data_IF_477664760128
#
_entry.id   IF_477664760128
#
_cell.length_a   1.000
_cell.length_b   1.000
_cell.length_c   1.000
_cell.angle_alpha   90.00
_cell.angle_beta   90.00
_cell.angle_gamma   90.00
#
_symmetry.space_group_name_H-M   'P 1'
#
loop_
_entity.id
_entity.type
_entity.pdbx_description
1 polymer ?
#
# COMPACT_ATOMS: atom_id res chain seq x y z
N UNK A 1 24.07 12.34 -12.61
CA UNK A 1 23.54 12.43 -14.14
C UNK A 1 22.48 13.45 -14.56
N UNK A 2 21.28 13.70 -13.97
CA UNK A 2 19.98 14.16 -13.48
C UNK A 2 20.42 15.76 -13.43
N UNK A 3 20.99 15.83 -12.29
CA UNK A 3 20.82 17.65 -11.56
C UNK A 3 21.75 17.90 -13.01
N UNK A 4 22.72 17.42 -13.34
CA UNK A 4 23.73 18.15 -14.48
C UNK A 4 23.03 18.62 -15.80
N UNK A 5 21.70 17.60 -15.74
CA UNK A 5 21.30 18.07 -17.06
C UNK A 5 20.56 19.57 -16.48
N UNK A 6 19.99 19.39 -15.45
CA UNK A 6 19.30 19.81 -15.21
C UNK A 6 19.70 21.29 -15.01
N UNK A 7 21.04 21.71 -14.27
CA UNK A 7 21.76 22.67 -14.14
C UNK A 7 22.49 22.93 -15.67
N UNK A 8 22.64 22.42 -16.47
CA UNK A 8 22.49 22.94 -18.30
C UNK A 8 21.23 23.64 -18.81
N UNK A 9 20.41 23.42 -18.43
CA UNK A 9 18.77 23.72 -19.44
C UNK A 9 18.64 24.32 -18.62
N UNK A 10 17.87 24.11 -17.27
CA UNK A 10 16.82 24.94 -15.90
C UNK A 10 17.87 25.12 -15.06
N UNK A 11 18.69 26.22 -15.28
CA UNK A 11 19.50 26.66 -13.97
C UNK A 11 19.17 26.95 -12.46
N UNK A 12 17.57 27.86 -12.60
CA UNK A 12 17.20 28.47 -11.64
C UNK A 12 16.44 27.09 -10.67
N UNK A 13 16.50 26.26 -11.37
CA UNK A 13 15.08 24.96 -10.76
C UNK A 13 16.51 24.33 -9.92
N UNK A 14 17.76 24.45 -10.19
CA UNK A 14 18.65 23.48 -9.38
C UNK A 14 18.53 23.35 -7.83
N UNK A 15 18.51 24.63 -7.97
CA UNK A 15 18.18 24.85 -5.71
C UNK A 15 17.11 24.33 -5.11
N UNK A 16 16.13 24.43 -5.91
CA UNK A 16 14.86 23.64 -5.28
C UNK A 16 14.83 22.18 -5.76
N UNK A 17 15.47 21.68 -6.75
CA UNK A 17 15.47 20.39 -6.98
C UNK A 17 16.89 19.62 -5.61
N UNK A 18 17.88 20.41 -5.69
CA UNK A 18 18.61 19.68 -4.13
C UNK A 18 18.31 19.96 -3.08
N UNK A 19 16.63 20.57 -2.83
CA UNK A 19 16.30 20.52 -1.61
C UNK A 19 15.34 19.53 -1.56
N UNK A 20 15.09 19.02 -2.59
CA UNK A 20 13.72 17.56 -2.89
C UNK A 20 15.22 16.40 -2.71
N UNK A 21 16.17 16.35 -3.90
CA UNK A 21 16.51 15.28 -3.56
C UNK A 21 18.02 15.83 -2.89
N UNK A 22 18.48 15.11 -1.68
CA UNK A 22 19.81 15.49 -1.25
C UNK A 22 21.00 14.46 -1.21
N UNK A 23 20.81 13.48 -2.03
CA UNK A 23 21.66 12.52 -2.53
C UNK A 23 22.27 11.42 -1.81
N UNK A 24 20.67 10.79 -1.28
CA UNK A 24 20.61 9.14 -1.21
C UNK A 24 21.02 8.43 -2.07
N UNK A 25 21.68 7.24 -1.39
CA UNK A 25 22.44 6.54 -2.52
C UNK A 25 21.39 5.97 -3.68
N UNK A 26 20.18 5.32 -3.16
CA UNK A 26 19.29 5.28 -3.86
C UNK A 26 18.40 6.09 -5.03
N UNK A 27 18.85 7.75 -4.96
CA UNK A 27 18.19 9.04 -5.35
C UNK A 27 16.82 9.05 -4.89
N UNK A 28 16.48 9.09 -3.79
CA UNK A 28 15.26 8.66 -2.90
C UNK A 28 15.38 10.39 -2.89
N UNK A 29 13.70 10.83 -2.89
CA UNK A 29 13.57 12.71 -2.80
C UNK A 29 13.05 12.20 -0.94
N UNK A 30 12.98 13.57 -0.61
CA UNK A 30 12.83 14.43 0.69
C UNK A 30 11.38 13.16 1.37
N UNK A 31 11.16 13.04 2.47
CA UNK A 31 9.85 12.56 3.43
C UNK A 31 8.41 13.50 2.79
N UNK A 32 8.85 14.71 3.04
CA UNK A 32 8.20 15.66 2.75
C UNK A 32 7.36 15.88 1.57
N UNK A 33 8.52 15.90 0.68
CA UNK A 33 7.85 15.95 -1.30
C UNK A 33 7.26 14.72 -1.36
N UNK A 34 7.35 13.32 -1.00
CA UNK A 34 6.41 12.01 -0.78
C UNK A 34 5.15 12.35 -0.56
N UNK A 35 5.37 13.10 0.72
CA UNK A 35 4.27 13.20 1.54
C UNK A 35 3.15 14.20 0.74
N UNK A 36 3.28 15.50 0.32
CA UNK A 36 2.93 16.08 -0.44
C UNK A 36 2.07 15.87 -1.53
N UNK A 37 3.34 15.05 -2.41
CA UNK A 37 2.84 14.43 -3.92
C UNK A 37 1.43 13.22 -3.04
N UNK A 38 1.28 12.52 -2.23
CA UNK A 38 0.87 11.73 -1.65
C UNK A 38 -0.88 12.35 -1.08
N UNK A 39 -0.82 13.46 -0.84
CA UNK A 39 -1.85 14.46 0.01
C UNK A 39 -2.62 14.71 -1.34
N UNK A 40 -2.17 15.01 -2.69
CA UNK A 40 -2.64 16.16 -3.56
C UNK A 40 -3.09 14.39 -4.64
N UNK A 41 -2.69 13.26 -4.64
CA UNK A 41 -3.17 12.17 -5.58
C UNK A 41 -4.42 11.84 -4.82
N UNK A 42 -3.82 12.00 -3.36
CA UNK A 42 -5.32 11.52 -2.24
C UNK A 42 -6.33 11.96 -2.75
N UNK A 43 -6.33 13.46 -2.87
CA UNK A 43 -7.20 14.43 -2.80
C UNK A 43 -8.47 14.30 -3.88
N UNK A 44 -7.02 14.20 -5.20
CA UNK A 44 -7.46 14.20 -6.77
C UNK A 44 -8.21 12.62 -6.59
N UNK A 45 -7.83 11.73 -6.39
CA UNK A 45 -8.79 10.60 -6.26
C UNK A 45 -9.99 10.24 -5.41
N UNK A 46 -10.16 10.77 -4.44
CA UNK A 46 -11.28 11.04 -3.90
C UNK A 46 -12.38 11.73 -4.67
N UNK A 47 -12.04 12.92 -4.70
CA UNK A 47 -12.64 13.96 -6.01
C UNK A 47 -13.36 12.98 -7.42
N UNK A 48 -12.35 12.76 -7.62
CA UNK A 48 -13.05 11.83 -9.07
C UNK A 48 -13.08 10.25 -9.29
N UNK A 49 -13.54 10.06 -7.59
CA UNK A 49 -13.94 8.22 -7.11
C UNK A 49 -12.87 7.39 -8.00
N UNK A 50 -11.47 7.78 -8.26
CA UNK A 50 -10.64 6.77 -8.78
C UNK A 50 -10.18 5.82 -7.34
N UNK A 51 -10.18 4.54 -7.91
CA UNK A 51 -9.51 3.56 -7.11
C UNK A 51 -8.22 3.65 -6.84
N UNK A 52 -7.76 3.81 -5.56
CA UNK A 52 -6.24 4.46 -5.03
C UNK A 52 -5.35 3.74 -5.16
N UNK A 53 -5.83 2.01 -5.47
CA UNK A 53 -5.04 0.97 -6.31
C UNK A 53 -5.65 -0.08 -7.17
N UNK A 54 -4.64 -0.77 -7.73
CA UNK A 54 -5.29 -1.93 -8.67
C UNK A 54 -6.69 -2.52 -7.81
N UNK A 55 -7.70 -2.64 -8.11
CA UNK A 55 -8.85 -3.07 -8.02
C UNK A 55 -8.78 -4.84 -7.77
N UNK A 56 -9.19 -5.33 -6.66
CA UNK A 56 -9.30 -7.06 -6.83
C UNK A 56 -9.69 -7.37 -7.83
N UNK A 57 -10.84 -7.05 -8.50
CA UNK A 57 -11.03 -7.41 -9.97
C UNK A 57 -10.17 -7.79 -11.27
N UNK A 58 -9.02 -7.11 -10.71
CA UNK A 58 -8.05 -7.32 -11.86
C UNK A 58 -6.99 -7.80 -11.55
N UNK A 59 -6.87 -8.78 -10.55
CA UNK A 59 -5.93 -9.48 -10.10
C UNK A 59 -6.08 -10.84 -9.48
N UNK A 60 -7.09 -11.10 -8.73
CA UNK A 60 -7.65 -11.93 -7.77
C UNK A 60 -7.74 -13.13 -8.43
N UNK A 61 -7.54 -13.68 -9.73
CA UNK A 61 -7.75 -14.93 -10.88
C UNK A 61 -6.37 -15.02 -10.87
N UNK A 62 -5.47 -13.84 -10.89
CA UNK A 62 -4.11 -14.12 -11.09
C UNK A 62 -2.91 -14.58 -10.64
N UNK A 63 -3.39 -14.25 -9.07
CA UNK A 63 -2.80 -14.57 -7.52
C UNK A 63 -2.79 -15.81 -7.45
N UNK A 64 -1.96 -16.21 -6.22
CA UNK A 64 -2.14 -17.60 -5.84
C UNK A 64 -3.20 -17.14 -4.27
N UNK A 65 -3.58 -17.51 -3.31
CA UNK A 65 -4.68 -17.43 -2.32
C UNK A 65 -3.93 -16.80 -1.22
N UNK A 66 -2.65 -17.29 -0.86
CA UNK A 66 -1.68 -16.44 -0.55
C UNK A 66 -1.16 -14.95 -0.84
N UNK A 67 -1.14 -14.71 -1.93
CA UNK A 67 -0.61 -13.86 -2.56
C UNK A 67 -1.21 -12.88 -2.56
N UNK A 68 -2.45 -12.58 -2.96
CA UNK A 68 -3.89 -12.09 -2.99
C UNK A 68 -4.02 -11.68 -1.42
N UNK A 69 -4.43 -12.36 -0.39
CA UNK A 69 -4.26 -12.31 1.09
C UNK A 69 -3.30 -11.27 1.16
N UNK A 70 -1.95 -11.64 0.86
CA UNK A 70 -0.73 -10.61 1.02
C UNK A 70 -0.67 -9.09 0.82
N UNK A 71 -1.36 -8.84 -1.04
CA UNK A 71 -1.62 -7.95 -1.36
C UNK A 71 -2.60 -6.77 -1.27
N UNK A 72 -3.27 -7.44 -0.36
CA UNK A 72 -4.60 -6.95 -0.20
C UNK A 72 -4.58 -5.92 1.37
N UNK A 73 -3.32 -6.99 2.64
CA UNK A 73 -3.35 -6.35 3.49
C UNK A 73 -2.29 -5.52 3.21
N UNK A 74 -1.19 -5.49 2.16
CA UNK A 74 -0.32 -4.14 1.73
C UNK A 74 -1.24 -2.53 1.38
N UNK A 75 -2.54 -3.36 0.15
CA UNK A 75 -3.01 -2.30 0.10
C UNK A 75 -3.74 -1.83 1.41
N UNK A 76 -4.31 -2.21 2.01
CA UNK A 76 -5.08 -2.08 3.45
C UNK A 76 -3.94 -1.27 4.27
N UNK A 77 -3.34 -1.34 4.32
CA UNK A 77 -1.75 -0.94 5.28
C UNK A 77 -1.23 0.38 4.48
N UNK A 78 -1.38 0.71 3.09
CA UNK A 78 -0.92 1.76 2.13
C UNK A 78 -2.15 3.32 2.55
N UNK A 79 -3.47 2.41 2.21
CA UNK A 79 -4.66 3.25 2.34
C UNK A 79 -5.01 3.80 3.47
N UNK A 80 -4.82 3.26 4.71
CA UNK A 80 -4.46 3.98 5.99
C UNK A 80 -3.61 4.71 6.50
N UNK A 81 -2.62 4.28 5.72
CA UNK A 81 -1.47 5.51 6.21
C UNK A 81 -1.52 7.32 5.28
N UNK A 82 -1.95 6.34 4.32
CA UNK A 82 -2.22 7.33 3.48
C UNK A 82 -3.16 8.50 3.83
N UNK A 83 -4.43 8.35 4.73
CA UNK A 83 -5.27 8.71 5.63
C UNK A 83 -4.65 9.49 7.11
N UNK A 84 -3.25 8.68 7.04
CA UNK A 84 -2.60 9.28 8.38
C UNK A 84 -2.93 8.96 9.71
N UNK A 85 -3.54 7.28 9.06
CA UNK A 85 -4.04 6.61 10.45
C UNK A 85 -2.59 5.22 10.96
N UNK A 86 -2.44 4.88 11.67
CA UNK A 86 -2.01 3.73 11.94
C UNK A 86 -2.55 2.58 11.27
N UNK A 87 -1.94 1.72 11.05
CA UNK A 87 -2.41 0.35 10.36
C UNK A 87 -1.72 -0.99 10.81
N UNK A 88 -2.05 -1.62 11.49
CA UNK A 88 -1.88 -3.48 11.65
C UNK A 88 -1.32 -4.37 10.46
N UNK A 89 -1.88 -3.72 9.04
CA UNK A 89 -2.08 -4.75 8.13
C UNK A 89 -0.39 -4.92 7.16
N UNK A 90 0.36 -3.74 7.14
CA UNK A 90 1.60 -4.43 6.48
C UNK A 90 2.57 -5.27 7.92
N UNK A 91 2.18 -5.23 8.72
CA UNK A 91 3.11 -6.12 9.59
C UNK A 91 2.59 -7.81 9.84
N UNK A 92 1.06 -7.57 9.43
CA UNK A 92 0.32 -9.05 9.35
C UNK A 92 0.53 -9.66 7.70
N UNK A 93 1.06 -8.71 7.02
CA UNK A 93 1.25 -9.18 5.17
C UNK A 93 2.90 -9.83 5.24
N UNK A 94 4.13 -9.23 6.22
CA UNK A 94 4.49 -9.47 6.18
C UNK A 94 5.01 -10.83 6.99
N UNK A 95 4.36 -11.35 7.89
CA UNK A 95 4.17 -11.99 9.17
C UNK A 95 3.69 -13.19 7.64
N UNK A 96 2.88 -13.15 7.13
CA UNK A 96 1.89 -13.70 6.13
C UNK A 96 2.88 -14.55 5.05
N UNK A 97 3.18 -13.14 4.32
CA UNK A 97 4.53 -13.36 3.49
C UNK A 97 5.54 -15.03 3.63
N UNK A 98 5.66 -14.61 5.33
CA UNK A 98 6.82 -15.56 5.58
C UNK A 98 6.37 -17.15 5.73
N UNK A 99 5.13 -17.10 6.00
CA UNK A 99 4.24 -18.81 6.39
C UNK A 99 5.32 -19.37 5.34
N UNK A 100 5.68 -20.73 6.22
CA UNK A 100 6.31 -22.21 4.71
C UNK A 100 5.07 -22.87 4.81
N UNK A 101 3.92 -22.65 4.89
CA UNK A 101 2.69 -23.73 4.55
C UNK A 101 1.07 -22.96 3.95
N UNK A 102 0.59 -23.01 2.87
CA UNK A 102 -0.53 -22.60 2.94
C UNK A 102 -1.67 -22.16 3.76
N UNK A 103 -2.16 -20.86 3.42
CA UNK A 103 -2.75 -20.01 4.78
C UNK A 103 -4.27 -20.66 5.10
N UNK A 104 -4.47 -21.99 4.00
CA UNK A 104 -5.83 -22.83 3.75
C UNK A 104 -5.66 -23.68 4.53
N UNK A 105 -4.48 -24.03 5.10
CA UNK A 105 -3.75 -25.22 6.36
C UNK A 105 -4.33 -25.07 7.39
N UNK A 106 -4.28 -23.43 7.64
CA UNK A 106 -4.01 -22.79 9.05
C UNK A 106 -4.93 -22.02 9.23
N UNK A 107 -6.15 -21.85 8.10
CA UNK A 107 -7.29 -20.86 8.31
C UNK A 107 -8.19 -20.74 9.32
N UNK A 108 -8.24 -21.89 10.29
CA UNK A 108 -8.73 -21.61 11.88
C UNK A 108 -8.18 -21.24 12.58
N UNK A 109 -6.48 -20.72 12.91
CA UNK A 109 -5.22 -20.46 13.64
C UNK A 109 -4.27 -19.62 13.35
N UNK A 110 -5.55 -18.59 12.37
CA UNK A 110 -4.62 -17.38 11.91
C UNK A 110 -4.52 -16.35 13.10
N UNK A 111 -5.16 -16.27 13.81
CA UNK A 111 -4.45 -15.58 15.38
C UNK A 111 -3.51 -15.75 15.99
N UNK A 112 -2.98 -17.08 15.72
CA UNK A 112 -1.61 -17.44 16.42
C UNK A 112 -0.78 -17.09 15.79
N UNK A 113 -0.78 -16.50 14.23
CA UNK A 113 0.37 -15.78 14.08
C UNK A 113 0.82 -14.06 13.92
N UNK A 114 1.97 -14.03 14.36
CA UNK A 114 2.30 -12.43 15.20
C UNK A 114 1.92 -11.53 14.00
N UNK A 115 1.01 -9.97 14.65
CA UNK A 115 0.40 -9.73 14.09
C UNK A 115 -0.89 -9.62 13.78
N UNK A 116 -1.15 -10.55 13.36
CA UNK A 116 -2.68 -11.04 13.23
C UNK A 116 -3.91 -10.78 14.31
N UNK A 117 -4.94 -9.81 14.68
CA UNK A 117 -5.76 -9.61 15.84
C UNK A 117 -6.80 -10.35 14.75
N UNK A 118 -8.19 -10.40 15.92
CA UNK A 118 -9.42 -10.75 15.61
C UNK A 118 -10.12 -9.84 14.07
N UNK A 119 -9.85 -8.57 14.02
CA UNK A 119 -9.93 -7.99 12.94
C UNK A 119 -9.63 -8.47 11.37
N UNK A 120 -7.98 -8.42 11.67
CA UNK A 120 -7.49 -9.03 10.65
C UNK A 120 -7.76 -9.88 9.94
N UNK A 121 -8.09 -11.23 11.03
CA UNK A 121 -8.90 -12.23 10.85
C UNK A 121 -10.09 -12.46 9.97
N UNK A 122 -10.95 -11.33 10.55
CA UNK A 122 -11.87 -11.40 9.44
C UNK A 122 -12.05 -11.01 8.23
N UNK A 123 -10.63 -9.83 7.60
CA UNK A 123 -10.68 -9.64 6.42
C UNK A 123 -9.89 -10.97 5.93
N UNK A 124 -9.55 -11.79 6.41
CA UNK A 124 -8.13 -12.99 5.78
C UNK A 124 -9.39 -13.78 5.18
N UNK A 125 -10.11 -13.83 6.22
CA UNK A 125 -11.18 -14.99 6.10
C UNK A 125 -12.39 -14.45 4.87
N UNK A 126 -12.82 -13.56 4.78
CA UNK A 126 -13.40 -12.82 3.98
C UNK A 126 -12.73 -12.91 2.42
N UNK A 127 -11.58 -12.89 2.55
CA UNK A 127 -10.92 -12.25 1.06
C UNK A 127 -10.75 -14.11 0.91
N UNK A 128 -10.70 -15.17 1.66
CA UNK A 128 -10.09 -16.81 1.58
C UNK A 128 -11.68 -16.90 0.79
N UNK A 129 -12.57 -16.46 0.97
CA UNK A 129 -14.07 -16.96 0.59
C UNK A 129 -14.54 -16.35 -0.93
N UNK A 130 -14.17 -15.21 -0.78
CA UNK A 130 -15.07 -13.86 -1.90
C UNK A 130 -13.81 -13.44 -3.06
N UNK A 131 -12.57 -13.60 -2.39
CA UNK A 131 -11.35 -12.52 -3.42
C UNK A 131 -11.23 -11.32 -2.72
N UNK A 132 -12.05 -11.06 -1.91
CA UNK A 132 -11.83 -9.34 -1.54
C UNK A 132 -12.37 -9.08 -0.54
N UNK A 133 -12.45 -7.99 0.36
CA UNK A 133 -13.06 -7.60 1.50
C UNK A 133 -13.97 -6.16 0.96
N UNK A 134 -14.75 -6.47 1.76
CA UNK A 134 -16.04 -5.01 2.09
C UNK A 134 -15.30 -3.94 2.22
N UNK A 135 -14.51 -4.24 3.60
CA UNK A 135 -13.50 -3.27 4.23
C UNK A 135 -12.90 -2.97 3.00
N UNK A 136 -11.71 -3.64 2.45
CA UNK A 136 -10.72 -2.95 1.50
C UNK A 136 -11.52 -2.43 0.29
N UNK A 137 -12.55 -2.44 0.06
CA UNK A 137 -13.51 -1.93 -1.84
C UNK A 137 -14.14 -0.56 -1.08
N UNK A 138 -14.29 -0.67 0.57
CA UNK A 138 -14.31 0.94 0.66
C UNK A 138 -13.99 1.85 0.85
N UNK A 139 -12.31 1.46 1.30
CA UNK A 139 -11.11 2.64 1.36
C UNK A 139 -10.85 2.38 -0.23
N UNK A 140 -10.75 1.91 -0.84
CA UNK A 140 -10.29 2.08 -2.33
C UNK A 140 -10.98 3.29 -3.17
N UNK A 141 -12.31 2.76 -2.98
CA UNK A 141 -13.49 4.09 -3.79
C UNK A 141 -13.15 5.63 -2.35
N UNK A 142 -12.77 5.48 -1.12
CA UNK A 142 -12.84 6.61 -0.36
C UNK A 142 -14.49 6.89 0.08
N UNK A 143 -14.81 5.93 0.46
CA UNK A 143 -16.51 5.73 0.92
C UNK A 143 -16.25 5.43 1.98
N UNK A 144 -15.81 6.08 2.82
CA UNK A 144 -15.75 5.80 5.00
C UNK A 144 -16.96 6.13 5.28
#
# INVERSE_FOLDING_TARGET
YFLNILKKYYPDLLLEYQMIYKGSKWGEATSEYYHQLHQSFHTLMNLYKIPKRIPPALFKGILSQNDLIVVILEHLDYLLKLEGKKSPYGFAAYSLSNLQVPLSTIRYQLQSIKGIGSTTEKIIQEVLDTGSSQYYERLLKGDI
#
